data_IF_753866118985
#
_entry.id   IF_753866118985
#
_cell.length_a   1.000
_cell.length_b   1.000
_cell.length_c   1.000
_cell.angle_alpha   90.00
_cell.angle_beta   90.00
_cell.angle_gamma   90.00
#
_symmetry.space_group_name_H-M   'P 1'
#
loop_
_entity.id
_entity.type
_entity.pdbx_description
1 polymer ?
#
# COMPACT_ATOMS: atom_id res chain seq x y z
N UNK A 1 -22.66 0.79 -3.88
CA UNK A 1 -23.80 1.09 -4.75
C UNK A 1 -24.34 -0.06 -4.89
N UNK A 2 -26.01 -0.09 -5.05
CA UNK A 2 -26.74 -1.01 -5.68
C UNK A 2 -26.41 -1.78 -7.19
N UNK A 3 -25.83 -2.74 -7.07
CA UNK A 3 -25.90 -3.65 -7.92
C UNK A 3 -23.97 -3.52 -8.51
N UNK A 4 -23.22 -3.01 -7.65
CA UNK A 4 -22.01 -2.90 -8.25
C UNK A 4 -21.78 -4.32 -7.83
N UNK A 5 -21.08 -4.72 -8.56
CA UNK A 5 -20.32 -6.50 -8.80
C UNK A 5 -18.64 -6.92 -9.17
N UNK A 6 -17.78 -6.83 -8.45
CA UNK A 6 -16.58 -7.67 -9.56
C UNK A 6 -16.06 -9.03 -9.56
N UNK A 7 -14.98 -9.37 -10.34
CA UNK A 7 -15.04 -10.67 -10.04
C UNK A 7 -13.92 -10.83 -9.02
N UNK A 8 -14.28 -11.81 -7.62
CA UNK A 8 -13.24 -11.78 -6.92
C UNK A 8 -12.06 -12.93 -6.73
N UNK A 9 -10.73 -12.53 -6.42
CA UNK A 9 -10.04 -13.46 -6.07
C UNK A 9 -9.64 -13.65 -4.40
N UNK A 10 -9.92 -14.87 -4.15
CA UNK A 10 -9.34 -15.02 -2.98
C UNK A 10 -7.74 -15.51 -2.65
N UNK A 11 -7.17 -14.54 -1.92
CA UNK A 11 -5.95 -14.74 -1.73
C UNK A 11 -5.42 -16.17 -0.76
N UNK A 12 -4.61 -16.33 -0.61
CA UNK A 12 -4.18 -17.84 0.43
C UNK A 12 -4.48 -17.37 1.55
N UNK A 13 -4.51 -16.47 2.31
CA UNK A 13 -4.72 -15.95 3.76
C UNK A 13 -6.65 -15.86 3.97
N UNK A 14 -7.18 -16.13 3.04
CA UNK A 14 -8.33 -16.45 2.76
C UNK A 14 -9.32 -15.46 2.75
N UNK A 15 -8.65 -14.13 2.89
CA UNK A 15 -9.82 -12.97 2.08
C UNK A 15 -9.62 -12.86 0.69
N UNK A 16 -10.57 -11.66 0.38
CA UNK A 16 -10.84 -11.64 -1.16
C UNK A 16 -10.65 -10.27 -1.32
N UNK A 17 -10.09 -10.09 -2.43
CA UNK A 17 -10.57 -9.02 -3.07
C UNK A 17 -10.83 -8.99 -4.32
N UNK A 18 -10.60 -7.61 -5.14
CA UNK A 18 -11.33 -7.63 -6.69
C UNK A 18 -10.43 -8.12 -7.54
N UNK A 19 -10.55 -8.52 -8.54
CA UNK A 19 -9.62 -9.36 -9.71
C UNK A 19 -8.37 -8.36 -10.05
N UNK A 20 -9.64 -7.27 -10.40
CA UNK A 20 -8.58 -6.42 -11.03
C UNK A 20 -7.38 -5.79 -10.35
N UNK A 21 -7.19 -5.57 -8.53
CA UNK A 21 -6.38 -5.41 -8.22
C UNK A 21 -4.94 -6.12 -7.48
N UNK A 22 -5.36 -7.51 -8.19
CA UNK A 22 -4.57 -8.47 -7.32
C UNK A 22 -2.88 -8.48 -7.98
N UNK A 23 -2.65 -8.92 -9.12
CA UNK A 23 -1.46 -8.46 -9.94
C UNK A 23 -0.87 -7.64 -8.66
N UNK A 24 -1.34 -6.45 -8.96
CA UNK A 24 -0.36 -4.95 -8.61
C UNK A 24 -0.49 -4.71 -7.15
N UNK A 25 -1.53 -5.53 -6.14
CA UNK A 25 -1.35 -6.21 -4.88
C UNK A 25 -0.36 -6.99 -4.74
N UNK A 26 -0.22 -8.30 -5.31
CA UNK A 26 1.28 -8.88 -5.38
C UNK A 26 2.58 -8.83 -5.23
N UNK A 27 2.77 -7.76 -6.59
CA UNK A 27 3.90 -6.54 -6.89
C UNK A 27 4.15 -6.51 -5.64
N UNK A 28 2.96 -5.18 -5.02
CA UNK A 28 3.55 -5.13 -3.70
C UNK A 28 3.96 -5.72 -2.55
N UNK A 29 3.34 -6.50 -2.77
CA UNK A 29 3.57 -7.69 -1.18
C UNK A 29 5.00 -8.17 -1.16
N UNK A 30 5.20 -8.61 -2.68
CA UNK A 30 7.07 -9.33 -2.98
C UNK A 30 7.90 -8.15 -2.88
N UNK A 31 7.79 -7.04 -3.14
CA UNK A 31 8.62 -5.80 -2.97
C UNK A 31 8.69 -5.79 -1.75
N UNK A 32 8.01 -6.12 -0.82
CA UNK A 32 8.11 -5.48 0.79
C UNK A 32 8.80 -6.79 1.23
N UNK A 33 8.34 -7.76 1.24
CA UNK A 33 9.34 -8.83 1.12
C UNK A 33 10.86 -9.37 0.66
N UNK A 34 10.74 -8.55 -0.46
CA UNK A 34 12.48 -8.42 -0.99
C UNK A 34 12.79 -7.46 -0.06
N UNK A 35 11.66 -6.38 0.65
CA UNK A 35 13.02 -5.65 1.48
C UNK A 35 12.97 -5.68 2.63
N UNK A 36 12.86 -7.00 2.85
CA UNK A 36 13.05 -7.56 4.31
C UNK A 36 11.99 -7.75 5.18
N UNK A 37 10.69 -7.19 4.91
CA UNK A 37 9.83 -6.86 5.71
C UNK A 37 8.36 -7.85 5.75
N UNK A 38 8.22 -9.34 6.67
CA UNK A 38 7.21 -9.78 6.77
C UNK A 38 6.13 -9.08 6.78
N UNK A 39 4.84 -9.74 6.58
CA UNK A 39 3.88 -9.11 6.00
C UNK A 39 2.53 -10.17 6.77
N UNK A 40 1.59 -9.58 7.09
CA UNK A 40 -0.26 -10.68 7.35
C UNK A 40 -1.09 -9.84 6.77
N UNK A 41 -1.88 -10.41 6.23
CA UNK A 41 -3.16 -9.57 5.57
C UNK A 41 -3.84 -9.88 6.04
N UNK A 42 -5.07 -8.93 7.11
CA UNK A 42 -5.60 -8.66 8.21
C UNK A 42 -7.03 -8.69 7.65
N UNK A 43 -7.39 -7.66 6.51
CA UNK A 43 -8.82 -7.56 5.83
C UNK A 43 -8.79 -7.56 4.49
N UNK A 44 -9.74 -7.62 3.93
CA UNK A 44 -10.24 -8.14 2.74
C UNK A 44 -11.83 -7.71 2.18
N UNK A 45 -12.63 -7.85 1.46
CA UNK A 45 -13.77 -8.04 1.08
C UNK A 45 -14.84 -8.25 2.21
N UNK A 46 -15.75 -7.47 2.10
CA UNK A 46 -17.03 -7.99 3.63
C UNK A 46 -17.87 -7.81 2.65
N UNK A 47 -19.17 -8.15 2.18
CA UNK A 47 -20.32 -8.49 1.89
C UNK A 47 -21.22 -7.00 2.06
N UNK A 48 -21.66 -5.96 0.86
CA UNK A 48 -22.27 -4.93 1.37
C UNK A 48 -23.14 -4.86 2.05
N UNK A 49 -24.13 -6.24 2.25
CA UNK A 49 -25.07 -6.62 3.55
C UNK A 49 -24.36 -6.73 4.87
N UNK A 50 -23.29 -6.84 5.18
CA UNK A 50 -22.80 -6.30 6.14
C UNK A 50 -22.72 -5.15 6.91
N UNK A 51 -23.02 -5.33 8.06
CA UNK A 51 -22.77 -3.86 8.61
C UNK A 51 -21.37 -3.87 8.83
N UNK A 52 -20.98 -1.94 8.75
CA UNK A 52 -19.36 -2.03 8.87
C UNK A 52 -18.57 -2.23 7.70
N UNK A 53 -19.45 -3.09 6.39
CA UNK A 53 -18.42 -3.23 5.09
C UNK A 53 -17.72 -1.92 4.51
N UNK A 54 -18.29 -1.12 4.43
CA UNK A 54 -17.32 0.22 4.29
C UNK A 54 -17.12 0.32 2.87
N UNK A 55 -15.54 0.75 3.30
CA UNK A 55 -14.83 0.71 1.66
C UNK A 55 -14.84 -1.17 1.18
N UNK A 56 -14.57 -2.04 2.23
CA UNK A 56 -14.51 -3.17 2.09
C UNK A 56 -15.67 -3.93 0.69
N UNK A 57 -16.57 -3.33 0.91
CA UNK A 57 -17.76 -4.01 0.00
C UNK A 57 -17.31 -3.63 -1.26
N UNK A 58 -16.11 -3.34 -1.60
CA UNK A 58 -15.41 -2.69 -2.86
C UNK A 58 -14.60 -3.84 -3.73
N UNK A 59 -14.02 -4.41 -2.75
CA UNK A 59 -12.99 -5.59 -2.91
C UNK A 59 -11.41 -4.61 -3.33
N UNK A 60 -11.46 -3.29 -3.30
CA UNK A 60 -10.14 -2.14 -3.83
C UNK A 60 -9.41 -1.98 -2.51
N UNK A 61 -10.39 -2.24 -1.43
CA UNK A 61 -9.63 -2.06 -0.02
C UNK A 61 -9.47 -3.43 0.83
N UNK A 62 -8.60 -3.37 1.73
CA UNK A 62 -7.66 -4.50 2.45
C UNK A 62 -6.55 -3.85 3.69
N UNK A 63 -6.11 -5.14 4.47
CA UNK A 63 -5.33 -4.66 5.72
C UNK A 63 -4.70 -5.37 5.64
N UNK A 64 -3.16 -4.91 6.01
CA UNK A 64 -1.84 -5.49 6.14
C UNK A 64 -1.28 -4.70 7.00
N UNK A 65 -0.56 -5.36 7.63
CA UNK A 65 0.24 -5.32 8.49
C UNK A 65 1.51 -6.09 9.04
N UNK A 66 2.69 -5.64 9.27
CA UNK A 66 3.81 -6.63 10.00
C UNK A 66 3.00 -7.96 10.60
N UNK A 67 4.01 -8.89 10.69
CA UNK A 67 3.80 -10.40 10.62
C UNK A 67 3.56 -10.28 12.67
N UNK A 68 2.70 -11.24 13.14
CA UNK A 68 2.82 -11.15 14.55
C UNK A 68 1.81 -10.26 15.40
N UNK A 69 1.15 -9.31 14.42
CA UNK A 69 0.61 -7.99 15.02
C UNK A 69 -0.75 -8.80 15.35
N UNK A 70 -0.78 -8.58 16.92
CA UNK A 70 -2.64 -8.47 17.35
C UNK A 70 -3.21 -7.72 17.73
N UNK A 71 -2.89 -7.14 17.72
CA UNK A 71 -4.13 -5.71 17.52
C UNK A 71 -3.66 -4.44 16.84
N UNK A 72 -4.34 -3.66 16.40
CA UNK A 72 -4.44 -3.04 15.35
C UNK A 72 -4.67 -1.44 16.04
N UNK A 73 -3.36 -1.05 16.35
CA UNK A 73 -3.40 0.38 17.91
C UNK A 73 -2.02 1.06 16.43
N UNK A 74 -2.97 2.18 16.00
CA UNK A 74 -1.59 3.07 15.00
C UNK A 74 -0.61 3.56 15.58
N UNK A 75 -0.47 3.81 16.88
CA UNK A 75 0.61 4.69 17.41
C UNK A 75 1.86 3.38 17.67
N UNK A 76 1.23 2.27 17.53
CA UNK A 76 2.00 1.06 17.52
C UNK A 76 2.59 1.08 16.26
N UNK A 77 1.72 0.14 14.97
CA UNK A 77 1.51 -0.12 13.70
C UNK A 77 2.72 0.60 12.49
N UNK A 78 2.46 1.83 13.28
CA UNK A 78 2.62 2.91 11.93
C UNK A 78 4.54 2.76 12.37
N UNK A 79 5.03 2.67 13.39
CA UNK A 79 6.05 2.36 13.92
C UNK A 79 6.89 1.04 13.85
N UNK A 80 6.30 0.08 12.90
CA UNK A 80 6.62 -0.90 12.36
C UNK A 80 7.06 -1.30 10.98
N UNK A 81 8.51 -1.56 10.87
CA UNK A 81 9.38 -1.42 9.64
C UNK A 81 8.67 -1.97 8.55
N UNK A 82 7.81 -2.67 8.50
CA UNK A 82 6.81 -3.28 7.49
C UNK A 82 5.78 -2.35 7.21
N UNK A 83 5.31 -1.63 7.82
CA UNK A 83 4.29 -0.90 7.88
C UNK A 83 4.92 0.62 7.49
N UNK A 84 5.78 0.67 7.97
CA UNK A 84 6.30 2.57 7.66
C UNK A 84 7.00 1.83 5.66
N UNK A 85 7.57 0.79 5.33
CA UNK A 85 7.79 0.35 4.04
C UNK A 85 6.26 0.11 3.29
N UNK A 86 5.22 0.14 3.86
CA UNK A 86 4.13 -0.21 2.70
C UNK A 86 3.60 1.23 2.71
N UNK A 87 3.47 1.95 3.85
CA UNK A 87 2.89 3.53 3.95
C UNK A 87 3.65 4.24 2.82
N UNK A 88 5.39 4.19 2.49
CA UNK A 88 5.95 4.93 2.04
C UNK A 88 5.77 4.25 0.37
N UNK A 89 5.70 3.62 -0.15
CA UNK A 89 6.15 2.55 -1.42
C UNK A 89 4.49 2.36 -1.79
N UNK A 90 3.38 2.14 -1.15
CA UNK A 90 2.43 1.74 -1.76
C UNK A 90 1.66 2.24 -3.20
N UNK A 91 2.27 3.39 -3.16
CA UNK A 91 1.73 4.58 -4.21
C UNK A 91 2.09 4.46 -5.40
N UNK A 92 3.39 3.70 -5.78
CA UNK A 92 3.87 3.07 -7.11
C UNK A 92 3.58 1.52 -7.34
N UNK A 93 2.65 0.92 -6.51
CA UNK A 93 1.92 -0.09 -6.89
C UNK A 93 0.01 0.55 -6.89
N UNK A 94 0.00 1.77 -7.13
CA UNK A 94 -1.79 1.57 -7.22
C UNK A 94 -2.58 1.87 -5.96
N UNK A 95 -1.88 2.13 -4.68
CA UNK A 95 -2.55 1.89 -3.34
C UNK A 95 -2.05 3.06 -2.61
N UNK A 96 -2.83 3.74 -1.66
CA UNK A 96 -3.18 4.98 -0.92
C UNK A 96 -3.53 4.02 0.47
N UNK A 97 -2.79 4.84 1.46
CA UNK A 97 -3.15 4.71 3.21
C UNK A 97 -4.30 5.54 2.53
N UNK A 98 -5.27 4.76 3.40
CA UNK A 98 -6.85 5.12 2.94
C UNK A 98 -7.10 6.70 4.06
N UNK A 99 -6.57 6.31 4.80
CA UNK A 99 -6.93 7.41 6.37
C UNK A 99 -5.61 7.72 6.88
N UNK A 100 -5.45 8.76 5.99
CA UNK A 100 -3.47 8.93 7.08
C UNK A 100 -3.53 10.05 7.95
N UNK A 101 -2.54 10.03 8.66
CA UNK A 101 -2.28 10.98 9.60
C UNK A 101 -2.84 12.41 9.46
N UNK A 102 -3.41 12.97 10.66
CA UNK A 102 -3.85 14.34 10.46
C UNK A 102 -4.71 14.77 9.51
N UNK A 103 -5.55 13.67 8.70
CA UNK A 103 -6.54 14.11 7.36
C UNK A 103 -8.09 13.21 8.47
N UNK A 104 -7.99 12.85 9.87
CA UNK A 104 -9.62 12.25 10.47
C UNK A 104 -10.65 13.95 10.77
N UNK A 105 -10.23 14.91 9.95
CA UNK A 105 -11.39 15.65 9.48
C UNK A 105 -12.36 15.44 8.63
N UNK A 106 -11.18 15.63 7.19
CA UNK A 106 -11.64 14.90 5.99
C UNK A 106 -12.27 13.95 5.95
N UNK A 107 -11.84 12.44 6.09
CA UNK A 107 -11.79 11.53 5.70
C UNK A 107 -12.89 10.87 7.02
N UNK A 108 -13.34 11.51 7.94
CA UNK A 108 -14.31 11.14 8.98
C UNK A 108 -13.81 9.88 9.84
N UNK A 109 -12.85 9.53 9.76
CA UNK A 109 -11.76 8.19 10.27
C UNK A 109 -10.35 8.64 10.74
N UNK A 110 -10.39 8.18 11.87
CA UNK A 110 -9.38 7.75 12.65
C UNK A 110 -7.79 7.37 11.69
N UNK A 111 -6.63 7.65 11.90
CA UNK A 111 -5.87 7.48 11.25
C UNK A 111 -5.13 5.67 11.03
N UNK A 112 -5.28 4.73 9.95
CA UNK A 112 -5.15 3.62 10.16
C UNK A 112 -3.85 2.86 8.91
N UNK A 113 -2.69 3.08 9.52
CA UNK A 113 -1.42 2.49 9.06
C UNK A 113 -1.73 1.40 7.60
N UNK A 114 -2.53 0.54 8.10
CA UNK A 114 -2.39 -0.95 7.42
C UNK A 114 -4.15 -0.95 6.81
N UNK A 115 -4.85 -0.21 6.62
CA UNK A 115 -5.54 0.16 5.42
C UNK A 115 -5.32 1.11 4.62
N UNK A 116 -5.31 -0.18 3.57
CA UNK A 116 -5.36 0.23 1.56
C UNK A 116 -6.00 0.70 1.15
N UNK A 117 -6.02 1.42 0.26
CA UNK A 117 -7.14 1.29 -0.83
C UNK A 117 -6.53 1.81 -2.18
N UNK A 118 -7.07 0.18 -2.81
CA UNK A 118 -6.73 0.62 -4.78
C UNK A 118 -7.36 1.76 -5.23
N UNK A 119 -6.58 3.12 -6.10
CA UNK A 119 -6.86 3.84 -7.07
C UNK A 119 -6.30 3.82 -8.08
N UNK A 120 -5.64 3.22 -8.37
CA UNK A 120 -4.40 2.98 -9.77
C UNK A 120 -3.28 3.85 -9.25
N UNK A 121 -2.64 3.47 -10.38
CA UNK A 121 -1.27 4.15 -9.93
C UNK A 121 -1.19 5.59 -10.27
N UNK A 122 -1.34 6.13 -11.57
CA UNK A 122 -1.10 7.62 -11.70
C UNK A 122 -2.02 8.33 -11.00
N UNK A 123 -3.57 7.93 -10.35
CA UNK A 123 -3.84 8.72 -9.49
C UNK A 123 -3.23 8.44 -7.64
N UNK A 124 -2.60 7.46 -7.58
CA UNK A 124 -2.29 7.12 -6.37
C UNK A 124 -0.77 7.83 -5.59
N UNK A 125 -0.05 7.84 -7.08
CA UNK A 125 1.17 9.29 -6.95
C UNK A 125 0.58 10.37 -7.02
N UNK A 126 -0.32 10.63 -7.78
CA UNK A 126 -0.50 12.01 -7.45
C UNK A 126 -1.32 12.44 -6.07
N UNK A 127 -2.35 11.58 -5.71
CA UNK A 127 -2.33 11.63 -4.62
C UNK A 127 -1.27 11.96 -2.94
N UNK A 128 -0.95 11.03 -3.23
CA UNK A 128 0.48 10.93 -2.24
C UNK A 128 1.49 12.04 -2.00
N UNK A 129 1.64 12.39 -3.44
CA UNK A 129 2.70 13.61 -3.70
C UNK A 129 1.88 14.94 -3.47
N UNK A 130 0.87 15.23 -3.60
CA UNK A 130 -0.15 15.86 -3.04
C UNK A 130 -0.45 16.06 -1.68
N UNK A 131 -0.06 15.39 -0.64
CA UNK A 131 -0.73 14.64 0.41
C UNK A 131 -1.97 14.59 0.69
N UNK A 132 -2.72 14.40 -0.65
CA UNK A 132 -4.57 14.19 -0.47
C UNK A 132 -4.86 12.94 -0.22
N UNK A 133 -6.31 12.95 0.53
CA UNK A 133 -7.61 12.17 0.46
C UNK A 133 -8.05 11.37 -0.28
N UNK A 134 -8.52 10.66 -0.35
CA UNK A 134 -9.30 9.95 -1.66
C UNK A 134 -10.49 11.44 -1.95
N UNK A 135 -11.35 11.72 -0.52
CA UNK A 135 -12.41 12.83 -0.80
C UNK A 135 -12.05 13.98 -1.54
N UNK A 136 -10.64 14.58 -0.90
CA UNK A 136 -10.13 15.46 -1.74
C UNK A 136 -9.58 15.32 -3.07
N UNK A 137 -9.46 14.54 -3.48
CA UNK A 137 -9.29 13.93 -4.79
C UNK A 137 -10.10 13.66 -5.52
N UNK A 138 -11.21 13.37 -5.38
CA UNK A 138 -12.35 13.52 -5.09
C UNK A 138 -13.40 14.80 -6.05
N UNK A 139 -12.62 15.49 -4.99
CA UNK A 139 -13.31 16.80 -5.15
C UNK A 139 -12.13 17.91 -6.24
N UNK A 140 -11.20 17.49 -6.25
CA UNK A 140 -10.57 18.29 -7.40
C UNK A 140 -10.76 17.93 -9.03
N UNK A 141 -10.92 16.23 -8.84
CA UNK A 141 -11.91 15.89 -10.30
C UNK A 141 -13.01 16.31 -10.82
N UNK A 142 -14.09 16.73 -9.54
CA UNK A 142 -15.09 17.33 -10.16
C UNK A 142 -15.12 18.68 -10.14
N UNK A 143 -13.60 19.33 -10.39
CA UNK A 143 -14.03 20.70 -10.79
C UNK A 143 -13.97 21.43 -9.76
N UNK A 144 -13.99 21.22 -8.36
CA UNK A 144 -14.12 22.26 -7.00
C UNK A 144 -12.10 21.96 -6.59
N UNK A 145 -12.43 22.90 -5.46
CA UNK A 145 -10.62 23.53 -5.19
C UNK A 145 -10.47 22.82 -3.45
N UNK A 146 -9.45 22.32 -3.44
CA UNK A 146 -9.07 21.96 -2.15
C UNK A 146 -7.96 22.84 -1.14
N UNK A 147 -7.42 22.88 -0.51
CA UNK A 147 -6.39 23.48 0.01
C UNK A 147 -5.56 22.28 0.55
N UNK A 148 -4.46 22.79 -0.57
CA UNK A 148 -3.07 21.83 -0.58
C UNK A 148 -2.20 22.51 0.55
N UNK A 149 -2.09 21.98 1.70
CA UNK A 149 -1.17 22.04 2.84
C UNK A 149 0.75 21.84 2.22
N UNK A 150 1.01 22.99 1.70
CA UNK A 150 2.26 22.96 1.13
C UNK A 150 3.40 22.39 2.22
N UNK A 151 3.68 20.89 1.57
CA UNK A 151 4.48 20.20 2.46
C UNK A 151 5.82 20.77 1.82
N UNK A 152 6.49 21.76 2.71
CA UNK A 152 7.72 21.87 2.99
C UNK A 152 8.86 21.15 2.76
N UNK A 153 9.07 21.01 1.02
CA UNK A 153 9.99 20.09 1.03
C UNK A 153 11.46 20.47 1.13
N UNK A 154 12.08 19.71 2.35
CA UNK A 154 13.40 20.09 2.58
C UNK A 154 13.60 19.33 1.38
N UNK A 155 14.37 20.06 0.03
CA UNK A 155 15.09 19.89 -0.99
C UNK A 155 16.62 19.70 -0.53
N UNK A 156 17.25 18.13 -0.50
CA UNK A 156 18.29 17.67 -1.09
C UNK A 156 18.51 18.33 -2.19
N UNK A 157 19.29 18.62 -2.88
CA UNK A 157 19.63 18.80 -4.17
C UNK A 157 20.99 17.39 -4.26
N UNK A 158 20.68 17.26 -5.03
CA UNK A 158 21.74 15.56 -5.46
C UNK A 158 22.20 16.33 -6.86
N UNK A 159 23.43 16.60 -6.93
CA UNK A 159 23.52 17.15 -7.98
C UNK A 159 23.81 15.96 -9.24
N UNK A 160 23.66 15.78 -10.46
CA UNK A 160 23.96 14.80 -11.19
C UNK A 160 24.69 14.48 -12.16
N UNK A 161 26.07 15.22 -11.96
CA UNK A 161 27.41 14.87 -12.46
C UNK A 161 28.57 14.23 -11.83
N UNK A 162 28.71 13.34 -11.52
CA UNK A 162 29.88 12.07 -11.49
C UNK A 162 29.62 10.61 -11.88
N UNK A 163 29.99 10.57 -13.02
CA UNK A 163 29.80 9.40 -13.83
C UNK A 163 31.53 9.17 -14.05
N UNK A 164 32.04 8.66 -13.14
CA UNK A 164 33.34 7.81 -13.48
C UNK A 164 33.33 6.20 -13.45
N UNK A 165 33.24 5.28 -14.51
CA UNK A 165 33.57 4.03 -14.87
C UNK A 165 34.58 3.70 -14.86
N UNK A 166 34.22 2.34 -14.08
CA UNK A 166 35.74 1.56 -13.85
C UNK A 166 35.38 0.22 -13.68
N UNK A 167 35.65 -0.77 -13.67
CA UNK A 167 35.84 -2.09 -14.47
C UNK A 167 35.94 -3.35 -14.07
N UNK A 168 34.90 -4.33 -14.27
CA UNK A 168 34.48 -5.18 -13.55
C UNK A 168 36.04 -6.54 -13.50
N UNK A 169 36.28 -6.69 -12.37
CA UNK A 169 36.90 -7.81 -12.26
C UNK A 169 37.38 -9.08 -11.24
N UNK A 170 36.90 -9.61 -10.38
CA UNK A 170 37.08 -10.96 -9.98
C UNK A 170 35.97 -11.90 -9.33
N UNK A 171 35.87 -13.21 -9.61
CA UNK A 171 35.16 -14.43 -9.43
C UNK A 171 35.61 -14.63 -8.33
N UNK A 172 34.63 -14.82 -7.38
CA UNK A 172 35.03 -15.96 -6.05
C UNK A 172 33.24 -16.58 -5.78
N UNK A 173 33.53 -18.14 -6.09
CA UNK A 173 32.21 -18.81 -5.72
C UNK A 173 32.24 -18.96 -4.44
N UNK A 174 31.18 -19.55 -3.75
CA UNK A 174 30.98 -20.13 -2.46
C UNK A 174 29.24 -20.27 -2.34
N UNK A 175 29.49 -21.68 -2.57
CA UNK A 175 27.81 -22.60 -2.78
C UNK A 175 27.53 -22.53 -0.90
N UNK A 176 26.17 -21.92 -0.85
CA UNK A 176 25.41 -22.27 0.44
C UNK A 176 24.35 -22.87 -0.10
N UNK A 177 23.52 -23.66 0.07
CA UNK A 177 22.59 -24.46 -0.13
C UNK A 177 21.70 -23.92 0.48
N UNK A 178 20.58 -22.50 0.83
CA UNK A 178 19.25 -22.39 1.69
C UNK A 178 18.07 -23.05 0.62
N UNK A 179 17.52 -23.82 1.64
CA UNK A 179 16.30 -24.29 1.41
C UNK A 179 14.89 -22.89 1.02
N UNK A 180 14.59 -22.32 0.31
CA UNK A 180 14.51 -21.49 -0.16
C UNK A 180 13.06 -21.68 -0.28
N UNK A 181 11.85 -22.11 0.90
CA UNK A 181 10.51 -22.09 0.56
C UNK A 181 9.89 -20.83 -0.48
N UNK A 182 9.56 -20.85 -1.47
CA UNK A 182 8.70 -20.22 -2.87
C UNK A 182 7.07 -19.07 -2.11
N UNK A 183 8.36 -17.44 -2.06
CA UNK A 183 7.61 -16.37 -1.77
C UNK A 183 6.24 -16.80 -2.61
N UNK A 184 5.98 -17.34 -3.69
CA UNK A 184 4.66 -17.67 -4.46
C UNK A 184 3.71 -18.54 -3.59
N UNK A 185 3.69 -19.49 -2.82
CA UNK A 185 3.59 -20.24 -2.08
C UNK A 185 2.30 -19.60 -1.03
N UNK A 186 2.44 -18.18 -0.70
CA UNK A 186 1.97 -17.67 0.09
C UNK A 186 0.64 -16.70 -0.60
N UNK A 187 0.57 -17.00 -2.02
CA UNK A 187 -0.79 -15.92 -2.67
C UNK A 187 -1.22 -16.77 -3.35
N UNK A 188 -0.79 -18.03 -4.05
CA UNK A 188 -1.90 -19.31 -4.60
C UNK A 188 -2.93 -19.96 -4.01
#
# INVERSE_FOLDING_TARGET
PDGYTFEQHTLNSGYIVDERIYNDLLAMLEACNAAGSEYTIKGGYISADTEGSGEYATGLAFDVTAHDVAELDPAVVSQLPTNQWLMQNCSSFGFIVRYPEGKESITGHNFEPWHFRYVGRDAAVFMTTNNLTLEEFYTLVNGGSVSTATATSATSAVDPTAVTAEDPSATTEATTEATTENPLDILN
#
